data_IF_952704345378
#
_entry.id   IF_952704345378
#
_cell.length_a   1.000
_cell.length_b   1.000
_cell.length_c   1.000
_cell.angle_alpha   90.00
_cell.angle_beta   90.00
_cell.angle_gamma   90.00
#
_symmetry.space_group_name_H-M   'P 1'
#
loop_
_entity.id
_entity.type
_entity.pdbx_description
1 polymer ?
#
# COMPACT_ATOMS: atom_id res chain seq x y z
N UNK A 1 -6.73 10.37 25.27
CA UNK A 1 -5.99 9.77 23.78
C UNK A 1 -5.20 11.09 23.19
N UNK A 2 -5.13 12.13 23.20
CA UNK A 2 -4.18 13.00 22.94
C UNK A 2 -2.65 12.88 23.31
N UNK A 3 -2.67 12.57 24.59
CA UNK A 3 -1.46 12.39 25.34
C UNK A 3 -0.34 10.68 24.58
N UNK A 4 -0.79 9.78 23.72
CA UNK A 4 -1.00 8.43 23.84
C UNK A 4 -0.51 8.35 21.99
N UNK A 5 -0.44 9.93 21.36
CA UNK A 5 0.01 9.78 19.87
C UNK A 5 0.95 10.85 19.87
N UNK A 6 2.53 10.45 18.94
CA UNK A 6 3.02 11.54 18.66
C UNK A 6 3.08 12.04 17.08
N UNK A 7 3.33 12.89 16.21
CA UNK A 7 3.45 12.90 14.96
C UNK A 7 4.89 13.23 15.30
N UNK A 8 4.82 12.88 14.16
CA UNK A 8 6.81 13.35 13.40
C UNK A 8 6.55 13.75 11.47
N UNK A 9 6.86 14.55 10.87
CA UNK A 9 7.42 14.60 9.41
C UNK A 9 8.76 14.27 9.44
N UNK A 10 8.52 13.24 8.88
CA UNK A 10 9.90 12.72 7.93
C UNK A 10 9.64 12.22 6.64
N UNK A 11 10.46 12.06 5.32
CA UNK A 11 10.77 10.85 4.37
C UNK A 11 10.97 9.62 4.56
N UNK A 12 9.95 9.04 4.92
CA UNK A 12 10.15 7.28 5.19
C UNK A 12 10.90 6.62 3.50
N UNK A 13 11.35 7.55 2.74
CA UNK A 13 12.43 6.57 1.91
C UNK A 13 13.69 6.99 2.50
N UNK A 14 14.10 7.66 3.52
CA UNK A 14 15.53 7.73 3.77
C UNK A 14 15.15 7.17 5.42
N UNK A 15 16.85 7.68 5.67
CA UNK A 15 16.37 7.28 7.69
C UNK A 15 15.46 8.22 8.38
N UNK A 16 14.57 7.23 8.91
CA UNK A 16 14.01 7.67 10.16
C UNK A 16 14.49 8.42 11.41
N UNK A 17 14.00 9.12 11.40
CA UNK A 17 14.60 10.17 12.83
C UNK A 17 14.24 9.44 14.17
N UNK A 18 14.27 8.25 14.38
CA UNK A 18 14.57 7.41 15.63
C UNK A 18 15.45 6.58 15.92
N UNK A 19 15.79 5.96 16.85
CA UNK A 19 17.21 5.23 17.10
C UNK A 19 17.29 3.44 17.06
N UNK A 20 18.08 3.16 16.45
CA UNK A 20 17.75 1.38 16.61
C UNK A 20 17.05 1.06 18.04
N UNK A 21 16.44 0.20 17.30
CA UNK A 21 15.22 -0.87 18.26
C UNK A 21 14.79 -0.06 19.09
N UNK A 22 13.91 0.77 18.90
CA UNK A 22 13.10 1.62 19.55
C UNK A 22 11.62 1.33 19.16
N UNK A 23 10.95 0.39 18.45
CA UNK A 23 9.66 0.25 18.30
C UNK A 23 9.30 -1.17 18.61
N UNK A 24 8.27 -1.56 19.19
CA UNK A 24 7.87 -2.67 19.46
C UNK A 24 7.07 -3.19 18.02
N UNK A 25 5.96 -2.54 17.20
CA UNK A 25 5.53 -2.70 15.80
C UNK A 25 5.88 -1.79 15.02
N UNK A 26 6.04 -2.03 13.92
CA UNK A 26 5.46 -1.16 12.56
C UNK A 26 4.40 -1.20 12.04
N UNK A 27 3.33 0.08 11.23
CA UNK A 27 2.28 -0.43 10.54
C UNK A 27 2.60 0.46 9.04
N UNK A 28 2.46 0.29 7.90
CA UNK A 28 2.38 0.34 6.62
C UNK A 28 0.93 0.15 5.51
N UNK A 29 0.30 0.86 5.74
CA UNK A 29 -0.94 0.50 5.13
C UNK A 29 -1.19 1.24 3.90
N UNK A 30 -1.07 0.74 2.72
CA UNK A 30 -1.92 0.83 1.39
C UNK A 30 -0.51 2.66 1.33
N UNK A 31 1.10 2.39 1.18
CA UNK A 31 1.88 3.18 1.12
C UNK A 31 3.02 2.95 1.09
N UNK A 32 3.07 1.51 0.73
CA UNK A 32 4.36 0.54 -0.08
C UNK A 32 4.50 0.73 -1.15
N UNK A 33 2.77 0.97 -1.88
CA UNK A 33 3.46 0.87 -3.43
C UNK A 33 4.40 2.60 -3.88
N UNK A 34 3.94 3.34 -2.80
CA UNK A 34 4.54 4.59 -3.17
C UNK A 34 6.25 4.96 -3.12
N UNK A 35 6.31 4.12 -2.64
CA UNK A 35 8.07 3.92 -2.20
C UNK A 35 9.17 3.47 -3.34
N UNK A 36 9.61 4.46 -3.79
CA UNK A 36 10.79 3.81 -5.08
C UNK A 36 11.68 3.11 -4.56
N UNK A 37 12.35 3.07 -3.19
CA UNK A 37 13.01 2.39 -2.73
C UNK A 37 12.51 1.30 -1.39
N UNK A 38 11.91 0.36 -2.07
CA UNK A 38 11.38 -0.72 -0.99
C UNK A 38 12.61 -1.35 0.00
N UNK A 39 13.67 -1.43 -0.49
CA UNK A 39 15.14 -2.30 0.18
C UNK A 39 15.26 -0.89 1.25
N UNK A 40 15.25 0.11 0.88
CA UNK A 40 15.67 0.70 2.21
C UNK A 40 14.71 0.87 2.96
N UNK A 41 13.39 1.59 2.85
CA UNK A 41 12.32 0.97 3.70
C UNK A 41 12.42 -0.21 4.71
N UNK A 42 12.49 -1.36 4.19
CA UNK A 42 12.59 -2.51 4.88
C UNK A 42 14.22 -2.47 5.60
N UNK A 43 14.86 -2.24 5.07
CA UNK A 43 16.86 -1.85 5.92
C UNK A 43 15.54 -0.89 7.06
N UNK A 44 15.41 -0.43 6.99
CA UNK A 44 15.08 1.15 8.05
C UNK A 44 14.16 0.39 9.03
N UNK A 45 12.74 -0.23 8.57
CA UNK A 45 11.95 -0.87 9.36
C UNK A 45 12.91 -2.03 10.39
N UNK A 46 13.53 -3.03 9.93
CA UNK A 46 14.66 -3.65 10.65
C UNK A 46 15.27 -2.68 11.52
N UNK A 47 15.82 -1.91 10.95
CA UNK A 47 16.73 -1.13 11.77
C UNK A 47 16.16 -0.70 13.37
N UNK A 48 14.69 -0.10 13.64
CA UNK A 48 14.06 0.52 14.01
C UNK A 48 13.49 -0.19 15.54
N UNK A 49 12.86 -1.52 14.75
CA UNK A 49 12.31 -2.35 15.44
C UNK A 49 12.86 -3.08 16.44
N UNK A 50 12.63 -3.46 17.48
CA UNK A 50 13.98 -4.00 18.18
C UNK A 50 13.63 -5.78 17.54
N UNK A 51 14.63 -6.68 18.48
CA UNK A 51 14.41 -8.18 18.06
C UNK A 51 13.01 -8.88 18.57
N UNK A 52 12.55 -9.72 17.70
CA UNK A 52 11.20 -10.29 18.14
C UNK A 52 10.36 -9.67 17.50
N UNK A 53 10.53 -8.53 17.30
CA UNK A 53 9.19 -7.43 17.11
C UNK A 53 8.97 -7.53 15.14
N UNK A 54 7.92 -6.65 14.95
CA UNK A 54 6.65 -7.38 14.12
C UNK A 54 6.44 -6.25 13.16
N UNK A 55 6.84 -6.36 11.79
CA UNK A 55 6.33 -5.12 10.75
C UNK A 55 4.59 -5.87 10.19
N UNK A 56 3.70 -5.12 10.20
CA UNK A 56 2.92 -5.37 9.17
C UNK A 56 2.75 -4.46 8.05
N UNK A 57 2.68 -5.26 6.47
CA UNK A 57 2.49 -3.91 5.77
C UNK A 57 0.83 -4.44 4.49
N UNK A 58 0.85 -3.56 3.27
CA UNK A 58 -0.50 -4.02 2.58
C UNK A 58 0.20 -3.17 1.37
N UNK A 59 0.45 -4.31 0.15
CA UNK A 59 0.74 -4.06 -0.98
C UNK A 59 -0.58 -4.16 -2.14
N UNK A 60 -0.95 -3.07 -2.59
CA UNK A 60 -2.59 -2.70 -3.83
C UNK A 60 -2.36 -3.32 -4.93
N UNK A 61 -0.54 -3.55 -5.28
CA UNK A 61 -0.52 -3.68 -6.41
C UNK A 61 0.68 -4.23 -7.52
N UNK A 62 0.66 -5.76 -6.43
CA UNK A 62 1.11 -7.03 -6.83
C UNK A 62 0.83 -7.79 -8.33
N UNK A 63 1.52 -7.32 -9.29
CA UNK A 63 0.94 -7.87 -10.36
C UNK A 63 0.83 -9.43 -10.81
N UNK A 64 -0.51 -9.92 -10.30
CA UNK A 64 -0.91 -10.85 -10.53
C UNK A 64 -1.13 -11.63 -11.97
N UNK A 65 -1.35 -10.93 -13.07
CA UNK A 65 -2.01 -11.43 -14.02
C UNK A 65 -1.71 -9.97 -15.12
N UNK A 66 -2.31 -10.46 -16.38
CA UNK A 66 -1.80 -9.22 -17.86
C UNK A 66 -2.30 -8.43 -17.56
N UNK A 67 -1.39 -7.15 -17.39
CA UNK A 67 -2.00 -5.64 -16.94
C UNK A 67 -1.50 -5.26 -18.33
N UNK A 68 -2.61 -4.01 -19.23
CA UNK A 68 -2.01 -3.12 -20.14
C UNK A 68 -1.15 -1.93 -19.35
N UNK A 69 -0.91 -1.26 -20.46
CA UNK A 69 -0.17 -0.15 -20.04
C UNK A 69 -1.18 1.22 -19.90
N UNK A 70 -2.15 1.23 -20.50
CA UNK A 70 -3.32 2.33 -20.36
C UNK A 70 -4.27 2.04 -19.00
N UNK A 71 -3.91 0.50 -18.23
CA UNK A 71 -4.77 0.10 -16.77
C UNK A 71 -3.56 0.83 -15.85
N UNK A 72 -2.56 0.51 -16.25
CA UNK A 72 -0.96 0.76 -15.16
C UNK A 72 -1.50 2.59 -14.97
N UNK A 73 -1.54 3.12 -16.51
CA UNK A 73 -2.15 4.45 -16.39
C UNK A 73 -3.24 4.93 -15.41
N UNK A 74 -4.17 4.39 -15.61
CA UNK A 74 -5.22 4.46 -14.42
C UNK A 74 -5.40 3.86 -12.89
N UNK A 75 -4.66 3.42 -12.80
CA UNK A 75 -4.12 2.61 -11.89
C UNK A 75 -3.40 4.28 -10.93
N UNK A 76 -2.63 4.67 -11.66
CA UNK A 76 -1.23 5.31 -11.32
C UNK A 76 -2.07 7.35 -10.92
N UNK A 77 -3.20 7.53 -11.40
CA UNK A 77 -4.08 8.89 -11.63
C UNK A 77 -4.33 9.28 -10.38
N UNK A 78 -3.83 8.91 -9.05
CA UNK A 78 -3.65 9.45 -8.18
C UNK A 78 -2.79 9.42 -7.10
N UNK A 79 -1.47 9.04 -7.84
CA UNK A 79 -0.02 9.48 -7.82
C UNK A 79 0.75 8.43 -8.47
N UNK A 80 2.17 8.40 -7.83
CA UNK A 80 3.38 7.29 -7.95
C UNK A 80 2.64 5.96 -7.69
N UNK A 81 2.88 5.24 -8.58
CA UNK A 81 2.33 3.73 -8.21
C UNK A 81 3.93 2.41 -8.19
N UNK A 82 4.42 2.12 -7.17
CA UNK A 82 5.22 1.17 -7.67
C UNK A 82 4.97 -0.25 -7.61
N UNK A 83 4.67 -0.93 -9.15
CA UNK A 83 4.05 -2.10 -9.50
C UNK A 83 5.24 -3.18 -8.96
N UNK A 84 4.74 -3.98 -8.64
CA UNK A 84 5.64 -4.80 -8.43
C UNK A 84 5.42 -6.78 -8.69
N UNK A 85 5.94 -7.74 -9.50
CA UNK A 85 5.63 -8.99 -9.30
C UNK A 85 5.56 -9.66 -8.17
N UNK A 86 4.78 -10.76 -8.05
CA UNK A 86 5.09 -11.72 -7.13
C UNK A 86 6.31 -12.06 -6.82
N UNK A 87 6.66 -11.97 -5.66
CA UNK A 87 7.99 -12.85 -5.10
C UNK A 87 8.69 -11.34 -4.93
N UNK A 88 9.15 -10.31 -5.39
CA UNK A 88 9.86 -9.22 -5.14
C UNK A 88 9.69 -8.69 -4.08
N UNK A 89 8.83 -8.43 -2.71
CA UNK A 89 8.60 -7.89 -1.35
C UNK A 89 8.83 -9.08 -0.79
N UNK A 90 8.77 -10.68 -1.32
CA UNK A 90 9.47 -11.05 0.01
C UNK A 90 10.92 -11.71 -0.39
N UNK A 91 11.30 -11.46 -1.53
CA UNK A 91 12.87 -11.19 -1.66
C UNK A 91 13.41 -10.06 -0.95
N UNK A 92 12.65 -9.02 -1.10
CA UNK A 92 13.29 -7.80 -0.46
C UNK A 92 13.20 -7.66 1.59
N UNK A 93 12.57 -8.92 1.87
CA UNK A 93 12.01 -8.62 3.10
C UNK A 93 13.56 -10.01 3.90
N UNK A 94 13.47 -11.08 3.06
CA UNK A 94 14.25 -11.78 3.33
C UNK A 94 15.64 -10.99 3.08
N UNK A 95 16.02 -10.01 2.34
CA UNK A 95 17.21 -9.53 2.20
C UNK A 95 17.68 -8.14 3.02
N UNK A 96 15.95 -7.49 3.82
CA UNK A 96 16.49 -6.59 5.01
C UNK A 96 16.53 -7.49 6.11
N UNK A 97 16.59 -8.79 6.56
CA UNK A 97 16.82 -9.84 7.76
C UNK A 97 15.50 -10.29 7.99
N UNK A 98 14.26 -9.82 7.58
CA UNK A 98 12.81 -10.34 7.99
C UNK A 98 12.54 -11.80 8.24
N UNK A 99 12.16 -12.43 8.92
CA UNK A 99 11.44 -13.70 8.54
C UNK A 99 10.08 -13.09 8.46
N UNK A 100 9.57 -13.48 6.78
CA UNK A 100 7.84 -13.36 6.89
C UNK A 100 7.40 -14.79 7.43
N UNK A 101 6.37 -14.07 8.22
CA UNK A 101 5.30 -14.73 9.18
C UNK A 101 4.29 -14.82 8.65
N UNK A 102 3.72 -14.39 7.87
CA UNK A 102 2.39 -14.52 6.94
C UNK A 102 2.32 -13.59 5.92
N UNK A 103 1.77 -14.58 4.79
CA UNK A 103 1.05 -13.55 3.90
C UNK A 103 -0.09 -14.19 3.23
N UNK A 104 -1.06 -12.52 2.84
CA UNK A 104 -2.37 -12.80 2.33
C UNK A 104 -2.77 -12.43 2.07
N UNK A 105 -3.60 -13.01 0.63
CA UNK A 105 -4.02 -12.13 -0.26
C UNK A 105 -5.70 -11.36 0.11
N UNK A 106 -6.10 -10.32 0.12
CA UNK A 106 -7.40 -9.96 0.97
C UNK A 106 -7.84 -8.89 -0.41
N UNK A 107 -7.51 -9.40 -1.78
CA UNK A 107 -7.83 -8.99 -3.03
C UNK A 107 -9.31 -8.60 -3.12
N UNK A 108 -10.15 -10.03 -2.50
CA UNK A 108 -11.72 -9.71 -2.98
C UNK A 108 -12.31 -8.53 -2.50
N UNK A 109 -11.85 -8.18 -0.74
CA UNK A 109 -12.28 -7.56 0.12
C UNK A 109 -12.03 -5.67 -1.16
N UNK A 110 -10.63 -5.79 -1.09
CA UNK A 110 -9.98 -4.44 -2.08
C UNK A 110 -11.17 -4.29 -3.36
N UNK A 111 -11.63 -5.28 -3.96
CA UNK A 111 -12.16 -5.57 -5.37
C UNK A 111 -13.83 -5.17 -4.57
N UNK A 112 -14.44 -5.36 -3.99
CA UNK A 112 -15.89 -5.20 -3.10
C UNK A 112 -15.34 -3.57 -2.47
N UNK A 113 -14.42 -3.39 -1.83
CA UNK A 113 -14.27 -2.13 -1.21
C UNK A 113 -14.75 -0.60 -2.60
N UNK A 114 -13.53 -1.30 -3.28
CA UNK A 114 -13.90 -0.36 -4.74
C UNK A 114 -14.93 -0.09 -5.28
N UNK A 115 -15.60 -1.06 -5.47
CA UNK A 115 -16.99 -1.22 -6.08
C UNK A 115 -17.91 -0.21 -5.43
N UNK A 116 -17.97 -0.58 -3.76
CA UNK A 116 -18.98 0.08 -3.25
C UNK A 116 -18.21 1.61 -3.09
N UNK A 117 -17.24 2.04 -3.02
CA UNK A 117 -16.60 3.37 -3.25
C UNK A 117 -16.93 4.35 -4.87
N UNK A 118 -16.85 3.24 -5.84
CA UNK A 118 -17.39 3.89 -7.10
C UNK A 118 -18.87 3.87 -6.97
N UNK A 119 -19.57 3.32 -6.35
CA UNK A 119 -21.21 3.60 -6.70
C UNK A 119 -21.23 4.50 -5.54
N UNK A 120 -20.97 5.00 -4.42
CA UNK A 120 -21.10 6.22 -3.37
C UNK A 120 -20.64 6.60 -3.81
N UNK A 121 -19.65 7.56 -4.64
CA UNK A 121 -19.80 8.39 -5.53
C UNK A 121 -20.29 9.01 -6.25
N UNK A 122 -20.27 7.91 -7.20
CA UNK A 122 -21.71 8.39 -8.61
C UNK A 122 -22.93 8.58 -8.02
N UNK A 123 -23.17 8.18 -6.55
CA UNK A 123 -24.84 8.62 -5.89
C UNK A 123 -24.71 9.72 -5.57
N UNK A 124 -23.48 10.24 -5.24
CA UNK A 124 -23.32 11.60 -4.55
C UNK A 124 -22.49 12.39 -5.71
N UNK A 125 -22.63 12.36 -7.21
CA UNK A 125 -21.78 13.14 -8.14
C UNK A 125 -22.01 14.75 -7.59
N UNK A 126 -23.14 15.29 -7.92
CA UNK A 126 -23.31 17.02 -8.29
C UNK A 126 -22.93 17.13 -6.66
N UNK A 127 -22.92 17.02 -5.42
CA UNK A 127 -22.00 17.45 -4.38
C UNK A 127 -20.81 17.48 -4.65
N UNK A 128 -20.17 16.06 -5.00
CA UNK A 128 -18.37 16.01 -5.05
C UNK A 128 -18.06 16.77 -6.14
N UNK A 129 -18.82 17.13 -6.78
CA UNK A 129 -18.25 18.08 -8.38
C UNK A 129 -18.16 19.06 -7.90
N UNK A 130 -19.36 19.79 -6.81
CA UNK A 130 -19.04 21.07 -6.41
C UNK A 130 -17.95 21.45 -5.71
N UNK A 131 -17.03 20.73 -4.66
CA UNK A 131 -16.14 20.28 -4.04
C UNK A 131 -15.06 20.37 -4.72
N UNK A 132 -15.21 19.41 -5.57
CA UNK A 132 -13.64 18.80 -6.23
C UNK A 132 -13.50 18.78 -7.75
N UNK A 133 -14.11 19.56 -8.17
CA UNK A 133 -14.22 19.62 -9.56
C UNK A 133 -15.08 18.71 -10.32
N UNK A 134 -15.25 18.55 -12.18
CA UNK A 134 -15.75 17.64 -12.61
C UNK A 134 -14.73 16.69 -13.27
N UNK A 135 -13.58 17.50 -13.83
CA UNK A 135 -12.45 16.55 -13.88
C UNK A 135 -11.96 15.58 -12.89
N UNK A 136 -11.52 16.55 -11.59
CA UNK A 136 -11.32 15.24 -10.38
C UNK A 136 -12.02 14.33 -10.49
N UNK A 137 -14.00 14.17 -10.20
CA UNK A 137 -14.27 13.40 -10.21
C UNK A 137 -14.35 12.78 -11.07
N UNK A 138 -14.21 12.56 -12.29
CA UNK A 138 -14.65 11.55 -13.45
C UNK A 138 -13.17 10.85 -13.44
N UNK A 139 -11.79 11.54 -12.73
CA UNK A 139 -10.44 11.16 -13.18
C UNK A 139 -10.74 9.15 -11.54
N UNK A 140 -11.32 10.14 -10.89
CA UNK A 140 -11.45 9.51 -9.45
C UNK A 140 -12.65 7.70 -9.61
N UNK A 141 -13.53 8.40 -10.45
CA UNK A 141 -14.24 7.26 -10.96
C UNK A 141 -13.67 6.34 -11.92
N UNK A 142 -12.98 6.74 -13.04
CA UNK A 142 -12.26 6.00 -14.01
C UNK A 142 -11.42 4.81 -13.18
N UNK A 143 -10.51 6.01 -11.92
CA UNK A 143 -9.70 5.01 -11.06
C UNK A 143 -10.32 3.93 -10.17
N UNK A 144 -11.55 3.98 -9.58
CA UNK A 144 -11.84 2.95 -8.88
C UNK A 144 -12.54 1.89 -9.31
N UNK A 145 -12.95 2.27 -10.45
CA UNK A 145 -13.45 1.20 -11.63
C UNK A 145 -12.32 0.32 -12.00
N UNK A 146 -10.96 0.89 -12.74
CA UNK A 146 -10.24 0.82 -12.64
C UNK A 146 -9.37 -0.73 -11.62
N UNK A 147 -9.68 -0.34 -10.50
CA UNK A 147 -9.02 -1.23 -8.87
C UNK A 147 -10.29 -1.77 -8.78
N UNK A 148 -11.47 -1.63 -9.38
CA UNK A 148 -12.34 -3.14 -8.95
C UNK A 148 -12.25 -4.01 -9.88
N UNK A 149 -12.09 -3.53 -11.07
CA UNK A 149 -11.99 -4.77 -12.41
C UNK A 149 -11.01 -5.63 -11.94
N UNK A 150 -9.19 -4.67 -11.79
CA UNK A 150 -7.98 -5.50 -11.87
C UNK A 150 -7.77 -6.53 -10.59
N UNK A 151 -8.35 -5.81 -10.04
CA UNK A 151 -8.35 -7.03 -8.70
C UNK A 151 -9.16 -8.19 -8.41
N UNK A 152 -10.66 -7.62 -9.15
CA UNK A 152 -11.38 -8.46 -9.00
C UNK A 152 -11.08 -9.54 -10.00
N UNK A 153 -10.63 -9.28 -11.12
CA UNK A 153 -9.67 -10.16 -12.27
C UNK A 153 -8.55 -11.03 -11.82
N UNK A 154 -8.06 -10.80 -10.69
CA UNK A 154 -6.93 -10.98 -10.36
C UNK A 154 -5.97 -10.95 -11.05
N UNK A 155 -5.72 -9.46 -11.23
CA UNK A 155 -4.80 -8.89 -12.50
C UNK A 155 -3.66 -7.97 -11.84
N UNK A 156 -4.02 -7.47 -10.42
CA UNK A 156 -3.73 -6.99 -9.21
C UNK A 156 -3.65 -7.16 -7.97
N UNK A 157 -3.15 -7.99 -7.23
CA UNK A 157 -3.50 -8.40 -5.93
C UNK A 157 -3.38 -6.90 -4.92
N UNK A 158 -3.96 -7.30 -3.81
CA UNK A 158 -3.48 -6.63 -2.17
C UNK A 158 -3.01 -7.63 -1.26
N UNK A 159 -1.49 -7.45 -1.09
CA UNK A 159 -1.25 -8.60 -0.44
C UNK A 159 -1.20 -7.92 0.93
N UNK A 160 -1.56 -8.77 1.78
CA UNK A 160 -0.70 -8.34 3.69
C UNK A 160 0.12 -9.28 3.91
N UNK A 161 1.76 -8.92 4.64
CA UNK A 161 2.42 -9.19 5.27
C UNK A 161 3.01 -8.77 6.20
N UNK A 162 3.24 -10.16 6.66
CA UNK A 162 3.61 -10.07 8.33
C UNK A 162 5.06 -10.48 8.51
N UNK A 163 5.86 -9.91 8.89
CA UNK A 163 6.74 -9.59 8.83
C UNK A 163 7.97 -9.94 10.49
N UNK A 164 8.84 -10.32 10.83
CA UNK A 164 9.37 -10.39 11.95
C UNK A 164 10.84 -10.13 12.19
N UNK A 165 11.24 -9.40 12.68
CA UNK A 165 12.85 -8.98 13.26
C UNK A 165 13.76 -10.21 14.05
N UNK A 166 14.52 -11.09 13.40
CA UNK A 166 14.96 -12.23 14.22
C UNK A 166 15.63 -11.33 15.33
N UNK A 167 15.78 -12.49 16.53
CA UNK A 167 16.35 -12.26 17.86
C UNK A 167 17.94 -11.95 17.70
#
# INVERSE_FOLDING_TARGET
MKDRITYKVADANGTLPFEDNTFDATMCVDSMNHFPDRADVFREWHRILRPGRRAVFTDPVVITGPVTNDELALRSLVGLFMFVPPGVNEELIAAAGFRLVRKEDVSDNAGLVSRRWHEARHRHKDALIEIEGEERFEGLQKFFAAVHSLTSERRLSRIVYLVEKNE
#
